data_IF_558336273612
#
_entry.id   IF_558336273612
#
_cell.length_a   1.000
_cell.length_b   1.000
_cell.length_c   1.000
_cell.angle_alpha   90.00
_cell.angle_beta   90.00
_cell.angle_gamma   90.00
#
_symmetry.space_group_name_H-M   'P 1'
#
loop_
_entity.id
_entity.type
_entity.pdbx_description
1 polymer ?
#
# COMPACT_ATOMS: atom_id res chain seq x y z
N UNK A 1 -12.09 69.74 1.47
CA UNK A 1 -11.64 68.53 2.28
C UNK A 1 -12.35 67.85 2.30
N UNK A 2 -11.79 66.51 2.07
CA UNK A 2 -12.42 65.13 1.89
C UNK A 2 -11.82 64.04 2.03
N UNK A 3 -11.83 63.35 3.48
CA UNK A 3 -11.00 62.44 4.26
C UNK A 3 -11.75 61.17 3.68
N UNK A 4 -10.66 60.92 3.01
CA UNK A 4 -10.76 59.26 2.56
C UNK A 4 -10.80 58.14 3.63
N UNK A 5 -11.50 57.26 4.44
CA UNK A 5 -11.11 56.60 5.66
C UNK A 5 -10.91 55.36 4.48
N UNK A 6 -9.77 54.37 5.05
CA UNK A 6 -8.52 53.47 4.28
C UNK A 6 -9.11 52.38 5.24
N UNK A 7 -10.10 51.94 4.86
CA UNK A 7 -10.54 49.96 5.56
C UNK A 7 -9.61 49.48 5.35
N UNK A 8 -8.47 49.25 6.40
CA UNK A 8 -7.35 47.92 6.14
C UNK A 8 -8.67 46.44 6.28
N UNK A 9 -8.66 46.08 5.52
CA UNK A 9 -9.24 44.60 5.82
C UNK A 9 -8.31 43.38 6.22
N UNK A 10 -8.05 43.15 7.73
CA UNK A 10 -7.05 42.18 7.94
C UNK A 10 -7.68 40.67 7.39
N UNK A 11 -6.88 40.54 6.63
CA UNK A 11 -7.33 38.85 5.94
C UNK A 11 -6.72 38.41 7.14
N UNK A 12 -7.75 37.37 8.26
CA UNK A 12 -7.25 36.30 9.12
C UNK A 12 -6.84 35.11 8.49
N UNK A 13 -5.94 34.75 7.93
CA UNK A 13 -5.08 33.62 8.40
C UNK A 13 -5.50 32.34 8.91
N UNK A 14 -6.47 31.97 8.77
CA UNK A 14 -6.71 30.70 9.59
C UNK A 14 -5.58 29.35 9.23
N UNK A 15 -4.22 29.34 9.37
CA UNK A 15 -4.03 27.98 9.68
C UNK A 15 -4.36 27.35 10.24
N UNK A 16 -5.10 26.47 9.54
CA UNK A 16 -5.64 24.98 10.02
C UNK A 16 -4.86 24.10 9.97
N UNK A 17 -4.53 23.24 10.76
CA UNK A 17 -3.57 22.43 11.41
C UNK A 17 -4.25 20.68 10.53
N UNK A 18 -4.88 20.98 8.87
CA UNK A 18 -5.36 19.98 8.46
C UNK A 18 -4.25 18.74 7.88
N UNK A 19 -4.46 17.51 8.95
CA UNK A 19 -4.29 16.52 8.24
C UNK A 19 -4.41 16.27 7.10
N UNK A 20 -3.73 15.63 6.19
CA UNK A 20 -4.13 15.00 4.62
C UNK A 20 -5.63 15.00 4.78
N UNK A 21 -6.65 15.83 3.81
CA UNK A 21 -7.62 14.75 3.94
C UNK A 21 -7.74 14.10 2.53
N UNK A 22 -7.53 12.67 2.52
CA UNK A 22 -8.01 12.49 1.28
C UNK A 22 -9.42 12.54 0.60
N UNK A 23 -9.18 12.48 -0.64
CA UNK A 23 -10.86 12.71 -1.55
C UNK A 23 -11.33 11.26 -0.96
N UNK A 24 -12.89 11.18 -0.56
CA UNK A 24 -13.43 10.30 -0.93
C UNK A 24 -13.45 9.36 -2.22
N UNK A 25 -13.15 7.91 -1.98
CA UNK A 25 -13.48 7.59 -3.67
C UNK A 25 -14.80 7.01 -3.74
N UNK A 26 -15.40 6.94 -4.95
CA UNK A 26 -17.00 6.39 -5.20
C UNK A 26 -16.56 5.18 -5.26
N UNK A 27 -17.73 4.45 -5.18
CA UNK A 27 -18.10 2.91 -5.81
C UNK A 27 -17.38 2.91 -6.90
N UNK A 28 -17.10 1.95 -7.60
CA UNK A 28 -16.19 1.61 -9.00
C UNK A 28 -14.82 2.40 -9.13
N UNK A 29 -14.70 3.17 -8.12
CA UNK A 29 -12.95 3.97 -8.65
C UNK A 29 -12.05 2.60 -8.69
N UNK A 30 -11.21 2.86 -9.75
CA UNK A 30 -9.86 1.88 -10.04
C UNK A 30 -8.71 2.27 -8.65
N UNK A 31 -8.48 1.02 -8.79
CA UNK A 31 -7.14 0.88 -7.51
C UNK A 31 -6.56 0.05 -8.12
N UNK A 32 -4.82 0.37 -8.21
CA UNK A 32 -4.02 -1.15 -8.52
C UNK A 32 -3.23 -1.51 -6.94
N UNK A 33 -3.48 -2.58 -6.89
CA UNK A 33 -3.18 -3.20 -6.19
C UNK A 33 -1.22 -4.21 -6.90
N UNK A 34 -0.26 -3.39 -6.79
CA UNK A 34 0.44 -3.65 -7.15
C UNK A 34 1.57 -4.01 -6.00
N UNK A 35 2.33 -5.16 -6.64
CA UNK A 35 3.04 -6.59 -5.37
C UNK A 35 3.51 -7.87 -6.49
N UNK A 36 3.76 -8.39 -5.55
CA UNK A 36 4.18 -9.81 -6.05
C UNK A 36 3.38 -11.15 -5.75
N UNK A 37 4.07 -12.58 -5.49
CA UNK A 37 3.17 -13.37 -5.10
C UNK A 37 1.98 -13.28 -4.16
N UNK A 38 1.95 -12.40 -3.07
CA UNK A 38 0.99 -11.90 -1.57
C UNK A 38 -0.11 -11.14 -2.50
N UNK A 39 0.45 -10.40 -3.53
CA UNK A 39 -0.37 -9.52 -4.79
C UNK A 39 -1.48 -10.42 -5.56
N UNK A 40 -0.39 -11.56 -6.00
CA UNK A 40 -1.19 -12.32 -7.20
C UNK A 40 -2.12 -13.26 -6.36
N UNK A 41 -1.95 -13.75 -5.23
CA UNK A 41 -2.88 -14.38 -4.31
C UNK A 41 -2.50 -16.02 -4.95
N UNK A 42 -0.90 -16.41 -4.69
CA UNK A 42 -0.37 -17.32 -4.85
C UNK A 42 -0.71 -18.25 -3.22
N UNK A 43 -0.75 -19.63 -3.52
CA UNK A 43 -1.78 -20.57 -1.88
C UNK A 43 -3.14 -20.06 -1.72
N UNK A 44 -3.74 -19.72 -2.56
CA UNK A 44 -5.62 -19.79 -2.57
C UNK A 44 -6.11 -19.66 -3.67
N UNK A 45 -7.55 -20.03 -3.95
CA UNK A 45 -8.24 -20.58 -4.86
C UNK A 45 -8.27 -19.39 -5.90
N UNK A 46 -8.31 -19.21 -6.98
CA UNK A 46 -9.05 -18.14 -8.22
C UNK A 46 -9.90 -17.05 -7.42
N UNK A 47 -9.33 -15.73 -7.53
CA UNK A 47 -10.62 -14.62 -6.79
C UNK A 47 -10.17 -15.39 -5.56
N UNK A 48 -9.46 -15.61 -5.02
CA UNK A 48 -9.13 -15.70 -2.88
C UNK A 48 -8.72 -15.06 -2.71
N UNK A 49 -7.62 -14.31 -3.68
CA UNK A 49 -6.23 -13.08 -3.51
C UNK A 49 -7.47 -11.73 -2.99
N UNK A 50 -6.18 -11.38 -2.37
CA UNK A 50 -6.81 -10.22 -1.51
C UNK A 50 -7.55 -8.78 -2.39
N UNK A 51 -6.87 -8.53 -3.57
CA UNK A 51 -7.41 -7.10 -4.37
C UNK A 51 -8.69 -7.67 -4.84
N UNK A 52 -8.99 -9.13 -4.61
CA UNK A 52 -10.17 -9.64 -5.58
C UNK A 52 -11.09 -9.24 -3.88
N UNK A 53 -10.87 -9.85 -3.09
CA UNK A 53 -12.00 -9.67 -1.69
C UNK A 53 -11.97 -8.38 -1.29
N UNK A 54 -10.84 -7.66 -1.16
CA UNK A 54 -11.24 -6.28 -1.70
C UNK A 54 -12.17 -5.76 -2.09
N UNK A 55 -12.19 -5.76 -3.32
CA UNK A 55 -13.01 -5.20 -4.07
C UNK A 55 -14.44 -5.86 -4.06
N UNK A 56 -14.56 -6.85 -3.86
CA UNK A 56 -16.36 -7.66 -2.99
C UNK A 56 -16.42 -6.96 -2.00
N UNK A 57 -15.47 -6.53 -0.91
CA UNK A 57 -16.47 -5.64 0.14
C UNK A 57 -16.56 -4.58 -0.25
N UNK A 58 -16.04 -3.60 -0.97
CA UNK A 58 -15.68 -1.94 -1.10
C UNK A 58 -16.74 -1.81 -1.78
N UNK A 59 -16.55 -2.50 -3.06
CA UNK A 59 -17.10 -2.20 -4.27
C UNK A 59 -16.23 -1.03 -5.11
N UNK A 60 -15.60 -1.40 -4.69
CA UNK A 60 -14.06 -0.83 -5.80
C UNK A 60 -13.76 -1.70 -6.85
N UNK A 61 -13.12 -1.20 -7.99
CA UNK A 61 -11.94 -1.63 -8.98
C UNK A 61 -11.15 -2.07 -8.55
N UNK A 62 -10.57 -3.11 -8.13
CA UNK A 62 -9.49 -3.68 -8.06
C UNK A 62 -8.52 -4.37 -8.99
N UNK A 63 -7.72 -4.08 -9.16
CA UNK A 63 -6.82 -4.35 -10.24
C UNK A 63 -5.82 -4.96 -9.98
N UNK A 64 -5.68 -6.42 -9.97
CA UNK A 64 -4.89 -6.92 -9.48
C UNK A 64 -3.42 -7.40 -10.42
N UNK A 65 -2.73 -6.58 -10.08
CA UNK A 65 -1.11 -5.73 -10.51
C UNK A 65 0.43 -7.17 -9.78
N UNK A 66 -0.20 -8.23 -8.79
CA UNK A 66 0.79 -8.92 -8.23
C UNK A 66 1.33 -9.66 -9.62
N UNK A 67 2.38 -10.31 -9.15
CA UNK A 67 3.16 -10.81 -10.81
C UNK A 67 4.09 -11.90 -9.60
N UNK A 68 3.95 -13.12 -9.49
CA UNK A 68 4.57 -13.93 -8.60
C UNK A 68 6.37 -14.09 -8.74
N UNK A 69 6.83 -13.98 -7.78
CA UNK A 69 8.60 -13.57 -7.82
C UNK A 69 9.05 -12.61 -7.72
N UNK A 70 8.44 -11.57 -8.50
CA UNK A 70 9.01 -10.33 -8.87
C UNK A 70 9.37 -9.58 -7.05
N UNK A 71 10.44 -9.13 -7.92
CA UNK A 71 11.34 -7.76 -6.70
C UNK A 71 11.12 -6.92 -6.89
N UNK A 72 11.66 -5.61 -6.17
CA UNK A 72 10.98 -3.86 -6.51
C UNK A 72 11.41 -3.71 -7.53
N UNK A 73 12.67 -4.38 -8.29
CA UNK A 73 12.80 -3.74 -9.42
C UNK A 73 11.99 -3.84 -10.73
N UNK A 74 11.64 -5.66 -10.37
CA UNK A 74 10.62 -5.78 -11.67
C UNK A 74 9.19 -4.82 -11.44
N UNK A 75 9.12 -5.16 -10.45
CA UNK A 75 7.53 -4.48 -10.21
C UNK A 75 7.46 -2.68 -10.60
N UNK A 76 8.77 -2.13 -10.07
CA UNK A 76 9.09 -0.96 -10.62
C UNK A 76 8.96 -0.60 -12.25
N UNK A 77 9.52 -1.58 -12.92
CA UNK A 77 9.62 -1.67 -14.54
C UNK A 77 8.34 -1.99 -15.19
N UNK A 78 7.33 -2.58 -14.53
CA UNK A 78 5.84 -2.53 -15.09
C UNK A 78 5.06 -1.38 -14.35
N UNK A 79 5.61 -0.50 -13.23
CA UNK A 79 5.12 0.15 -13.02
C UNK A 79 3.82 1.45 -13.88
N UNK A 80 5.01 1.92 -14.78
CA UNK A 80 4.27 3.08 -15.73
C UNK A 80 2.92 2.69 -16.78
N UNK A 81 3.07 1.03 -17.38
CA UNK A 81 1.85 0.25 -18.06
C UNK A 81 0.84 0.02 -17.09
N UNK A 82 1.33 -0.28 -15.70
CA UNK A 82 -0.42 -0.08 -15.02
C UNK A 82 -0.79 1.25 -14.90
N UNK A 83 -0.30 2.31 -14.50
CA UNK A 83 -0.21 3.26 -14.21
C UNK A 83 -1.66 4.05 -15.68
N UNK A 84 -1.33 3.64 -16.77
CA UNK A 84 -2.05 4.24 -17.74
C UNK A 84 -3.53 3.67 -17.88
N UNK A 85 -4.13 2.78 -16.72
CA UNK A 85 -4.93 2.57 -16.30
C UNK A 85 -5.87 3.27 -15.53
N UNK A 86 -5.41 4.40 -15.32
CA UNK A 86 -5.83 5.56 -14.51
C UNK A 86 -6.22 5.74 -12.90
N UNK A 87 -5.61 4.79 -12.36
CA UNK A 87 -6.43 4.36 -10.80
C UNK A 87 -6.14 5.57 -9.90
N UNK A 88 -7.15 5.50 -8.83
CA UNK A 88 -7.36 6.55 -7.90
C UNK A 88 -6.87 6.76 -6.87
N UNK A 89 -6.22 5.25 -6.66
CA UNK A 89 -5.16 4.63 -5.39
C UNK A 89 -4.63 3.88 -6.02
N UNK A 90 -3.03 3.46 -5.59
CA UNK A 90 -2.04 2.57 -5.67
C UNK A 90 -1.62 2.21 -3.87
N UNK A 91 -1.92 0.90 -4.12
CA UNK A 91 -1.68 0.25 -2.88
C UNK A 91 0.00 -0.69 -3.16
N UNK A 92 0.90 -0.64 -2.81
CA UNK A 92 2.19 -0.99 -3.27
C UNK A 92 2.41 -2.22 -1.91
N UNK A 93 2.59 -3.45 -2.08
CA UNK A 93 3.26 -4.15 -1.28
C UNK A 93 4.40 -5.66 -2.05
N UNK A 94 5.34 -4.86 -1.57
CA UNK A 94 6.54 -5.23 -2.88
C UNK A 94 7.72 -5.17 -1.97
N UNK A 95 8.89 -6.62 -2.12
CA UNK A 95 10.21 -6.41 -1.28
C UNK A 95 10.53 -7.71 -0.63
N UNK A 96 9.80 -8.49 -0.73
CA UNK A 96 9.74 -10.29 -0.07
C UNK A 96 10.71 -10.63 -1.07
N UNK A 97 10.45 -10.43 -2.00
CA UNK A 97 11.59 -11.60 -2.83
C UNK A 97 12.68 -11.10 -3.39
N UNK A 98 12.82 -9.90 -2.68
CA UNK A 98 14.52 -9.05 -2.81
C UNK A 98 15.14 -9.39 -1.44
N UNK A 99 14.48 -9.49 -0.41
CA UNK A 99 15.06 -10.08 1.15
C UNK A 99 14.89 -11.42 0.55
N UNK A 100 14.67 -12.21 0.05
CA UNK A 100 14.52 -13.57 -0.21
C UNK A 100 15.96 -13.99 -0.77
N UNK A 101 16.16 -12.63 -1.77
CA UNK A 101 17.14 -13.11 -2.44
C UNK A 101 18.38 -11.97 -2.35
N UNK A 102 18.14 -12.28 -1.12
CA UNK A 102 19.58 -11.24 -0.34
C UNK A 102 19.85 -10.05 -1.11
N UNK A 103 19.51 -9.42 -1.77
CA UNK A 103 19.51 -8.06 -2.78
C UNK A 103 19.54 -7.08 -1.58
N UNK A 104 20.55 -6.04 -1.85
CA UNK A 104 21.14 -4.77 -0.99
C UNK A 104 19.22 -4.27 -0.83
N UNK A 105 19.82 -3.82 1.00
CA UNK A 105 18.44 -3.03 1.08
C UNK A 105 18.34 -2.00 0.73
N UNK A 106 19.49 -0.79 -0.14
CA UNK A 106 19.24 0.12 -0.53
C UNK A 106 18.94 0.19 -2.11
N UNK A 107 18.96 -0.89 -2.74
CA UNK A 107 18.31 -0.93 -3.97
C UNK A 107 16.59 -1.03 -3.99
N UNK A 108 16.57 -2.04 -2.63
CA UNK A 108 14.86 -1.88 -2.91
C UNK A 108 13.91 -1.14 -2.14
N UNK A 109 15.32 0.13 -0.80
CA UNK A 109 14.63 1.04 -0.79
C UNK A 109 14.54 2.04 -1.90
N UNK A 110 15.34 2.18 -2.55
CA UNK A 110 15.34 2.94 -3.97
C UNK A 110 14.34 2.48 -4.85
N UNK A 111 13.75 1.56 -5.03
CA UNK A 111 13.37 1.13 -6.01
C UNK A 111 11.65 1.37 -5.36
N UNK A 112 11.62 1.09 -4.40
CA UNK A 112 10.41 1.42 -3.72
C UNK A 112 10.00 2.95 -3.57
N UNK A 113 11.21 4.08 -3.17
CA UNK A 113 10.93 5.42 -3.15
C UNK A 113 10.67 5.82 -4.71
N UNK A 114 11.25 5.20 -5.44
CA UNK A 114 10.67 6.13 -7.24
C UNK A 114 9.25 5.07 -7.88
N UNK A 115 8.94 4.32 -7.37
CA UNK A 115 7.44 3.91 -7.47
C UNK A 115 6.47 4.88 -6.77
N UNK A 116 6.47 4.81 -5.20
CA UNK A 116 6.01 6.40 -4.75
C UNK A 116 6.20 7.72 -5.15
N UNK A 117 7.37 8.49 -5.90
CA UNK A 117 7.49 9.04 -6.17
C UNK A 117 6.78 9.41 -7.56
N UNK A 118 6.97 8.48 -8.35
CA UNK A 118 6.11 8.23 -9.70
C UNK A 118 4.55 8.67 -9.63
N UNK A 119 3.82 7.94 -8.44
CA UNK A 119 2.46 7.73 -8.53
C UNK A 119 2.12 9.02 -7.59
N UNK A 120 2.96 9.38 -6.95
CA UNK A 120 2.72 11.21 -6.45
C UNK A 120 2.77 12.17 -7.96
N UNK A 121 3.89 11.83 -8.48
CA UNK A 121 4.20 13.00 -9.38
C UNK A 121 2.59 13.16 -10.62
N UNK A 122 1.69 11.73 -10.66
CA UNK A 122 0.38 11.23 -11.12
C UNK A 122 -0.69 11.92 -10.35
N UNK A 123 -0.49 12.54 -9.08
CA UNK A 123 -1.00 13.16 -7.74
C UNK A 123 -2.17 11.74 -7.35
N UNK A 124 -1.69 10.59 -7.65
CA UNK A 124 -2.24 9.12 -6.97
C UNK A 124 -1.79 9.52 -5.51
N UNK A 125 -2.90 9.30 -4.30
CA UNK A 125 -2.68 8.75 -2.95
C UNK A 125 -1.88 6.87 -3.20
N UNK A 126 -0.79 7.04 -2.39
CA UNK A 126 -0.41 5.56 -1.92
C UNK A 126 -0.61 5.00 -0.43
N UNK A 127 -0.77 3.50 -0.86
CA UNK A 127 -1.16 2.78 0.43
C UNK A 127 0.60 1.92 0.17
N UNK A 128 1.35 2.35 1.53
CA UNK A 128 2.47 1.31 1.53
C UNK A 128 1.94 0.28 2.44
N UNK A 129 2.25 -1.29 1.87
CA UNK A 129 1.99 -2.22 3.08
C UNK A 129 3.49 -2.59 3.39
N UNK A 130 3.67 -3.11 4.77
CA UNK A 130 4.82 -3.13 4.95
C UNK A 130 4.91 -4.63 5.00
N UNK A 131 5.93 -5.20 4.48
CA UNK A 131 5.96 -6.99 4.60
C UNK A 131 7.50 -7.01 5.64
N UNK A 132 6.87 -8.64 6.12
CA UNK A 132 8.00 -9.08 6.70
C UNK A 132 9.59 -8.93 6.72
N UNK A 133 10.49 -9.49 7.18
CA UNK A 133 11.50 -9.54 7.05
C UNK A 133 12.42 -10.81 7.10
N UNK A 134 12.72 -11.32 6.43
CA UNK A 134 13.27 -12.77 6.68
C UNK A 134 14.04 -13.21 7.61
N UNK A 135 13.79 -13.35 9.39
CA UNK A 135 14.60 -13.82 10.32
C UNK A 135 14.25 -14.65 10.91
N UNK A 136 15.45 -15.31 11.61
CA UNK A 136 14.95 -16.51 12.61
C UNK A 136 13.61 -16.81 13.20
N UNK A 137 13.36 -15.70 13.98
CA UNK A 137 12.10 -14.79 14.60
C UNK A 137 11.01 -15.37 13.54
N UNK A 138 10.92 -15.16 12.54
CA UNK A 138 9.87 -15.51 11.26
C UNK A 138 10.24 -16.93 10.92
N UNK A 139 10.98 -17.69 10.88
CA UNK A 139 11.02 -19.05 10.84
C UNK A 139 10.44 -19.32 11.88
N UNK A 140 10.93 -18.98 13.36
CA UNK A 140 9.83 -19.18 14.36
C UNK A 140 8.60 -19.33 14.54
N UNK A 141 7.83 -18.63 13.82
CA UNK A 141 6.09 -18.03 13.83
C UNK A 141 6.41 -16.96 14.69
N UNK A 142 7.10 -16.01 14.81
CA UNK A 142 7.35 -14.59 14.51
C UNK A 142 7.67 -13.82 13.72
N UNK A 143 7.24 -13.03 12.74
CA UNK A 143 7.64 -12.26 11.46
C UNK A 143 7.24 -10.79 11.94
N UNK A 144 7.69 -9.86 11.58
CA UNK A 144 8.05 -8.89 12.03
C UNK A 144 7.90 -7.96 10.53
N UNK A 145 8.00 -6.97 10.37
CA UNK A 145 7.54 -5.51 9.71
C UNK A 145 9.17 -5.25 9.26
N UNK A 146 9.59 -5.48 8.23
CA UNK A 146 10.89 -4.98 7.60
C UNK A 146 11.31 -3.04 8.27
N UNK A 147 11.51 -2.35 8.92
CA UNK A 147 12.25 -1.08 9.16
C UNK A 147 11.91 -0.45 8.05
N UNK A 148 12.47 -0.79 6.71
CA UNK A 148 12.36 0.19 5.79
C UNK A 148 10.96 1.20 5.28
N UNK A 149 9.86 0.44 5.37
CA UNK A 149 8.42 0.59 5.20
C UNK A 149 8.48 1.77 6.25
N UNK A 150 8.56 1.95 7.06
CA UNK A 150 8.19 2.92 8.06
C UNK A 150 9.14 4.38 7.70
N UNK A 151 10.29 3.93 7.31
CA UNK A 151 11.33 4.82 6.91
C UNK A 151 10.90 5.44 5.46
N UNK A 152 10.53 4.81 4.91
CA UNK A 152 9.48 5.21 3.49
C UNK A 152 8.61 6.56 3.47
N UNK A 153 7.38 5.75 4.13
CA UNK A 153 5.87 5.67 4.44
C UNK A 153 5.77 7.23 5.26
N UNK A 154 7.27 7.87 6.35
CA UNK A 154 8.00 8.97 6.78
C UNK A 154 8.69 9.72 5.78
N UNK A 155 9.25 9.51 5.15
CA UNK A 155 9.94 10.46 4.10
C UNK A 155 9.34 10.87 3.14
N UNK A 156 8.09 9.79 2.43
CA UNK A 156 7.54 10.09 1.35
C UNK A 156 6.18 10.95 1.91
N UNK A 157 5.80 10.95 3.49
CA UNK A 157 4.33 11.27 3.46
C UNK A 157 3.23 10.39 2.96
N UNK A 158 3.54 9.28 3.11
CA UNK A 158 2.57 8.27 2.67
C UNK A 158 1.86 7.38 3.54
N UNK A 159 0.86 6.84 3.05
CA UNK A 159 0.03 6.27 4.07
C UNK A 159 0.71 4.85 4.66
N UNK A 160 0.93 3.67 5.62
CA UNK A 160 0.92 3.00 6.07
C UNK A 160 0.67 1.88 6.27
N UNK A 161 0.53 0.75 5.92
CA UNK A 161 -0.53 -0.18 6.50
C UNK A 161 0.89 -1.45 6.63
N UNK A 162 0.88 -1.24 8.44
CA UNK A 162 1.86 -2.06 8.70
C UNK A 162 1.03 -3.57 9.65
N UNK A 163 2.19 -4.78 10.12
CA UNK A 163 1.58 -5.89 10.50
C UNK A 163 0.88 -6.60 10.53
N UNK A 164 -0.01 -6.47 9.28
CA UNK A 164 -0.82 -7.43 8.77
C UNK A 164 -0.47 -8.34 8.03
N UNK A 165 0.66 -8.39 7.24
CA UNK A 165 1.39 -9.43 6.72
C UNK A 165 1.77 -10.65 7.82
N UNK A 166 2.58 -9.83 8.56
CA UNK A 166 3.37 -10.43 10.06
C UNK A 166 1.98 -11.17 10.91
N UNK A 167 1.23 -10.89 11.26
CA UNK A 167 0.37 -11.22 11.77
C UNK A 167 -0.30 -12.43 10.66
N UNK A 168 -0.77 -12.28 9.58
CA UNK A 168 -1.24 -13.72 9.23
C UNK A 168 -0.04 -14.69 8.86
N UNK A 169 0.78 -14.44 8.07
CA UNK A 169 2.54 -15.42 8.20
C UNK A 169 2.61 -15.74 9.50
N UNK A 170 2.79 -15.16 10.21
CA UNK A 170 2.50 -16.24 11.74
C UNK A 170 1.63 -16.85 12.29
N UNK A 171 0.47 -17.15 11.56
CA UNK A 171 -0.81 -17.63 12.02
C UNK A 171 -0.58 -18.92 10.83
N UNK A 172 0.02 -20.19 11.08
CA UNK A 172 -0.25 -21.66 10.49
C UNK A 172 -1.34 -21.94 10.14
N UNK A 173 -2.86 -21.44 10.91
CA UNK A 173 -4.20 -21.19 10.16
C UNK A 173 -4.66 -20.86 8.90
N UNK A 174 -3.68 -19.42 8.76
CA UNK A 174 -3.54 -17.98 7.63
C UNK A 174 -2.98 -18.45 6.94
N UNK A 175 -2.02 -19.40 6.29
CA UNK A 175 -0.94 -19.66 5.81
C UNK A 175 -1.02 -20.87 4.72
N UNK A 176 -0.71 -20.98 3.37
CA UNK A 176 -0.95 -22.03 2.80
C UNK A 176 1.09 -22.53 2.91
N UNK A 177 1.99 -21.73 2.54
CA UNK A 177 3.05 -22.19 3.39
C UNK A 177 4.01 -21.52 4.08
N UNK A 178 5.37 -21.53 4.05
CA UNK A 178 5.94 -20.46 4.79
C UNK A 178 5.99 -18.94 4.55
N UNK A 179 5.83 -18.54 3.17
CA UNK A 179 5.78 -17.15 2.70
C UNK A 179 4.35 -16.67 1.72
N UNK A 180 3.80 -17.32 2.24
CA UNK A 180 2.31 -17.10 1.59
C UNK A 180 1.14 -17.47 2.17
N UNK A 181 0.13 -16.95 1.97
CA UNK A 181 -1.34 -16.56 3.21
C UNK A 181 -2.14 -17.64 2.16
N UNK A 182 -3.20 -18.24 2.68
CA UNK A 182 -4.29 -19.36 1.65
C UNK A 182 -5.48 -18.14 1.76
N UNK A 183 -6.46 -18.96 1.71
CA UNK A 183 -7.50 -17.72 0.88
C UNK A 183 -8.53 -17.50 2.59
N UNK A 184 -8.08 -17.89 3.78
CA UNK A 184 -8.52 -16.98 4.55
C UNK A 184 -7.26 -16.00 4.87
N UNK A 185 -6.44 -16.24 4.74
CA UNK A 185 -5.10 -15.07 5.35
C UNK A 185 -5.64 -13.78 4.24
N UNK A 186 -5.49 -14.07 2.98
CA UNK A 186 -6.12 -12.94 2.24
C UNK A 186 -7.65 -12.30 2.49
N UNK A 187 -8.41 -13.36 2.84
CA UNK A 187 -10.00 -12.46 3.18
C UNK A 187 -9.34 -11.35 4.57
N UNK A 188 -8.60 -12.07 5.30
CA UNK A 188 -8.36 -11.03 6.30
C UNK A 188 -7.66 -9.98 6.33
N UNK A 189 -6.74 -10.28 5.10
CA UNK A 189 -6.00 -9.04 5.13
C UNK A 189 -6.85 -8.16 4.21
N UNK A 190 -7.38 -8.32 3.23
CA UNK A 190 -8.63 -7.46 2.34
C UNK A 190 -9.54 -6.72 3.63
N UNK A 191 -9.55 -7.82 4.64
CA UNK A 191 -10.60 -6.91 6.09
C UNK A 191 -9.85 -5.81 6.16
N UNK A 192 -8.49 -6.00 6.74
CA UNK A 192 -7.79 -5.01 7.24
C UNK A 192 -7.67 -3.87 6.66
N UNK A 193 -7.58 -4.11 5.51
CA UNK A 193 -7.33 -2.83 4.32
C UNK A 193 -8.62 -2.36 3.85
N UNK A 194 -9.30 -2.99 3.90
CA UNK A 194 -10.78 -2.15 3.65
C UNK A 194 -11.17 -0.86 4.98
N UNK A 195 -10.77 -1.45 6.47
CA UNK A 195 -11.33 -0.68 7.68
C UNK A 195 -10.14 0.26 7.73
N UNK A 196 -8.87 -0.31 6.96
CA UNK A 196 -7.67 0.86 7.19
C UNK A 196 -8.08 1.87 6.19
N UNK A 197 -8.68 1.78 4.81
CA UNK A 197 -9.07 2.65 4.28
C UNK A 197 -10.04 3.37 4.49
N UNK A 198 -11.26 2.89 5.20
CA UNK A 198 -12.03 3.50 5.90
C UNK A 198 -11.95 4.34 6.97
N UNK A 199 -10.99 4.26 7.77
CA UNK A 199 -9.95 4.59 9.11
C UNK A 199 -9.57 6.03 8.20
N UNK A 200 -8.85 6.02 6.94
CA UNK A 200 -8.19 7.13 6.68
C UNK A 200 -9.60 7.72 5.55
N UNK A 201 -10.82 7.77 5.70
CA UNK A 201 -11.36 8.23 4.80
C UNK A 201 -11.37 8.37 3.30
N UNK A 202 -10.70 6.93 3.17
CA UNK A 202 -10.78 6.92 1.59
C UNK A 202 -11.84 6.37 1.20
N UNK A 203 -12.38 5.50 1.75
CA UNK A 203 -13.79 4.81 1.14
C UNK A 203 -14.78 4.70 2.55
#
# INVERSE_FOLDING_TARGET
>A
MDRHDFLWLSAVLLSGCGGRKYIRLPAGSIVLALGDSLTAGVGAPRHADYPSRLAEMTGLQVINGGVSGNTSGQALARLPALLRQNPKLVIISIGGNDFLQRQPESATRENIGKMIEMVQAASIPVVLVAVPRPTVGALLGMPSDHPLYGDLAKRYNVLLLKGVWAEILGDERLKSDAVHANAEGYRRFAEKMADFLRKQGII
#
